data_IF_774495817481
#
_entry.id   IF_774495817481
#
_cell.length_a   1.000
_cell.length_b   1.000
_cell.length_c   1.000
_cell.angle_alpha   90.00
_cell.angle_beta   90.00
_cell.angle_gamma   90.00
#
_symmetry.space_group_name_H-M   'P 1'
#
loop_
_entity.id
_entity.type
_entity.pdbx_description
1 polymer ?
#
# COMPACT_ATOMS: atom_id res chain seq x y z
N UNK A 1 7.68 35.73 -0.24
CA UNK A 1 7.16 33.90 -0.39
C UNK A 1 6.22 33.45 -0.33
N UNK A 2 6.11 32.52 -1.36
CA UNK A 2 4.42 32.19 -0.94
C UNK A 2 4.51 31.19 0.45
N UNK A 3 3.48 31.44 0.87
CA UNK A 3 3.09 30.82 2.51
C UNK A 3 2.40 29.63 1.82
N UNK A 4 3.71 28.52 2.49
CA UNK A 4 2.70 27.14 2.31
C UNK A 4 1.48 26.87 2.76
N UNK A 5 0.64 26.16 1.74
CA UNK A 5 -0.91 26.02 2.07
C UNK A 5 -0.83 24.36 2.82
N UNK A 6 -1.32 25.09 4.12
CA UNK A 6 -1.05 23.23 4.51
C UNK A 6 -2.62 22.80 5.00
N UNK A 7 -3.36 23.25 4.22
CA UNK A 7 -4.95 22.91 4.16
C UNK A 7 -5.03 21.76 2.90
N UNK A 8 -4.00 21.63 2.09
CA UNK A 8 -3.79 21.00 0.90
C UNK A 8 -2.68 20.25 1.14
N UNK A 9 -1.43 20.48 1.88
CA UNK A 9 -0.41 19.62 2.52
C UNK A 9 -0.43 18.58 3.75
N UNK A 10 -1.62 18.79 4.51
CA UNK A 10 -2.09 18.29 5.63
C UNK A 10 -2.92 16.86 5.17
N UNK A 11 -4.12 17.04 4.27
CA UNK A 11 -4.64 15.81 4.06
C UNK A 11 -4.03 14.86 3.31
N UNK A 12 -2.88 15.34 2.40
CA UNK A 12 -1.67 14.29 1.49
C UNK A 12 -1.07 13.24 2.52
N UNK A 13 -0.49 14.89 3.15
CA UNK A 13 0.79 13.76 4.48
C UNK A 13 -0.47 12.99 5.40
N UNK A 14 -1.18 13.41 5.18
CA UNK A 14 -1.97 11.78 6.35
C UNK A 14 -2.39 10.89 5.63
N UNK A 15 -2.94 11.01 4.56
CA UNK A 15 -3.32 10.32 3.89
C UNK A 15 -2.17 8.73 3.56
N UNK A 16 -0.98 9.62 3.30
CA UNK A 16 -0.38 8.63 2.85
C UNK A 16 0.67 8.34 4.03
N UNK A 17 0.73 8.71 5.35
CA UNK A 17 1.01 7.92 6.69
C UNK A 17 0.25 6.81 6.62
N UNK A 18 -0.77 6.86 6.39
CA UNK A 18 -1.71 5.92 7.19
C UNK A 18 -1.96 4.53 5.72
N UNK A 19 -1.72 5.06 4.58
CA UNK A 19 -1.47 4.10 3.29
C UNK A 19 -0.27 3.42 3.52
N UNK A 20 1.44 4.42 3.79
CA UNK A 20 2.23 3.82 4.19
C UNK A 20 2.02 3.07 5.28
N UNK A 21 1.67 3.21 6.45
CA UNK A 21 1.34 2.37 7.39
C UNK A 21 0.65 0.93 7.18
N UNK A 22 -0.32 0.98 6.57
CA UNK A 22 -0.84 -0.40 5.68
C UNK A 22 0.13 -1.45 5.37
N UNK A 23 1.22 -0.51 4.24
CA UNK A 23 1.62 -1.34 3.43
C UNK A 23 2.58 -2.08 4.43
N UNK A 24 3.48 -1.44 5.10
CA UNK A 24 4.07 -1.65 6.36
C UNK A 24 3.83 -3.07 6.76
N UNK A 25 2.36 -2.63 7.08
CA UNK A 25 1.79 -4.29 8.10
C UNK A 25 2.09 -4.98 6.99
N UNK A 26 1.41 -4.87 6.04
CA UNK A 26 1.79 -6.16 5.18
C UNK A 26 2.92 -6.93 4.71
N UNK A 27 3.73 -5.88 4.59
CA UNK A 27 5.03 -6.82 4.45
C UNK A 27 5.76 -6.87 6.19
N UNK A 28 5.22 -6.84 7.02
CA UNK A 28 5.31 -7.35 8.69
C UNK A 28 4.74 -8.45 8.40
N UNK A 29 3.56 -8.71 8.42
CA UNK A 29 2.79 -9.89 8.14
C UNK A 29 3.37 -10.82 6.89
N UNK A 30 3.65 -10.21 5.96
CA UNK A 30 4.39 -11.60 4.90
C UNK A 30 5.61 -11.66 5.48
N UNK A 31 6.77 -10.95 5.93
CA UNK A 31 7.84 -11.49 6.88
C UNK A 31 7.14 -12.19 8.01
N UNK A 32 6.31 -12.16 8.75
CA UNK A 32 6.19 -13.09 9.70
C UNK A 32 5.43 -14.03 9.60
N UNK A 33 4.45 -14.63 8.45
CA UNK A 33 3.37 -15.60 8.36
C UNK A 33 4.45 -16.86 6.84
N UNK A 34 4.92 -15.47 5.92
CA UNK A 34 5.24 -16.12 4.85
C UNK A 34 6.78 -16.80 4.81
N UNK A 35 6.93 -17.54 3.65
CA UNK A 35 8.30 -17.58 3.20
C UNK A 35 9.04 -16.30 3.02
N UNK A 36 10.37 -16.34 3.45
CA UNK A 36 11.12 -15.14 2.46
C UNK A 36 11.28 -14.96 1.68
N UNK A 37 11.11 -15.15 0.75
CA UNK A 37 10.93 -15.38 -0.91
C UNK A 37 9.66 -14.36 -1.15
N UNK A 38 8.35 -14.59 -0.73
CA UNK A 38 7.47 -14.22 -0.71
C UNK A 38 6.87 -13.26 -0.34
N UNK A 39 7.82 -12.95 1.09
CA UNK A 39 8.38 -11.58 1.37
C UNK A 39 9.07 -10.31 0.99
N UNK A 40 9.59 -10.84 0.46
CA UNK A 40 10.69 -9.52 -0.63
C UNK A 40 10.01 -9.57 -1.86
N UNK A 41 9.43 -10.11 -2.15
CA UNK A 41 8.34 -9.99 -3.44
C UNK A 41 7.46 -8.88 -3.02
N UNK A 42 6.50 -9.35 -1.86
CA UNK A 42 5.85 -7.81 -1.15
C UNK A 42 6.12 -6.85 -0.91
N UNK A 43 7.76 -7.04 -0.33
CA UNK A 43 8.47 -5.43 -0.59
C UNK A 43 9.13 -4.78 -2.02
N UNK A 44 9.36 -5.49 -2.80
CA UNK A 44 9.08 -4.92 -4.11
C UNK A 44 8.13 -4.38 -5.20
N UNK A 45 7.10 -5.33 -4.50
CA UNK A 45 5.74 -4.81 -5.20
C UNK A 45 5.65 -3.45 -4.33
N UNK A 46 5.75 -3.32 -3.30
CA UNK A 46 5.55 -2.02 -2.43
C UNK A 46 5.74 -0.95 -2.91
N UNK A 47 7.61 -0.99 -3.38
CA UNK A 47 8.52 -0.02 -3.34
C UNK A 47 7.76 0.43 -5.16
N UNK A 48 7.51 -0.73 -5.99
CA UNK A 48 7.15 -0.56 -7.23
C UNK A 48 5.80 0.92 -7.40
N UNK A 49 4.78 0.15 -6.48
CA UNK A 49 3.77 1.15 -6.39
C UNK A 49 3.80 2.18 -5.65
N UNK A 50 4.73 2.30 -4.66
CA UNK A 50 5.14 3.81 -3.66
C UNK A 50 5.83 4.80 -4.29
N UNK A 51 6.90 3.95 -5.15
CA UNK A 51 7.43 5.69 -5.99
C UNK A 51 6.78 6.59 -6.62
N UNK A 52 5.88 5.82 -7.60
CA UNK A 52 4.69 6.55 -8.18
C UNK A 52 3.97 7.58 -7.70
N UNK A 53 3.86 7.20 -6.36
CA UNK A 53 2.79 7.75 -5.34
C UNK A 53 3.45 8.77 -4.22
N UNK A 54 4.87 8.84 -3.79
CA UNK A 54 5.28 9.52 -3.70
C UNK A 54 6.12 10.77 -4.25
N UNK A 55 6.34 10.27 -5.48
CA UNK A 55 6.27 11.32 -6.10
C UNK A 55 5.17 12.25 -6.60
N UNK A 56 3.85 11.81 -6.77
CA UNK A 56 2.82 12.65 -7.26
C UNK A 56 2.19 13.30 -5.61
N UNK A 57 2.55 13.03 -4.45
CA UNK A 57 2.48 13.92 -3.17
C UNK A 57 3.37 14.79 -3.24
N UNK A 58 4.52 14.78 -3.97
CA UNK A 58 5.39 15.83 -3.58
C UNK A 58 5.27 16.89 -4.73
N UNK A 59 4.49 16.15 -5.83
CA UNK A 59 4.46 17.65 -6.84
C UNK A 59 3.24 18.01 -6.96
N UNK A 60 2.00 17.25 -5.38
CA UNK A 60 0.51 18.22 -5.50
C UNK A 60 1.31 19.53 -3.90
N UNK A 61 2.10 19.01 -3.45
CA UNK A 61 2.97 19.88 -2.51
C UNK A 61 3.73 21.26 -3.13
N UNK A 62 3.68 20.62 -3.98
CA UNK A 62 5.00 21.68 -5.02
C UNK A 62 4.01 22.70 -5.86
N UNK A 63 3.40 22.12 -6.33
CA UNK A 63 2.19 23.27 -7.48
C UNK A 63 1.36 23.25 -6.51
N UNK A 64 0.55 23.16 -5.89
CA UNK A 64 -0.27 23.13 -5.07
C UNK A 64 -0.44 23.76 -3.79
N UNK A 65 0.39 22.92 -2.63
CA UNK A 65 0.50 23.98 -1.49
C UNK A 65 1.59 24.90 -1.36
N UNK A 66 2.29 24.66 -2.87
CA UNK A 66 3.62 26.12 -2.46
C UNK A 66 5.00 25.46 -1.98
N UNK A 67 5.06 24.01 -1.49
CA UNK A 67 6.04 23.89 -0.86
C UNK A 67 7.69 24.18 -1.50
N UNK A 68 8.49 24.41 -1.25
CA UNK A 68 10.15 23.83 -1.95
C UNK A 68 10.28 22.40 -2.02
N UNK A 69 10.76 22.00 -3.12
CA UNK A 69 11.29 20.44 -3.37
C UNK A 69 11.77 20.21 -1.86
N UNK A 70 13.02 20.87 -1.33
CA UNK A 70 13.41 20.44 -0.14
C UNK A 70 12.31 19.77 0.76
N UNK A 71 11.34 20.68 1.20
CA UNK A 71 10.14 20.71 2.37
C UNK A 71 9.61 19.73 1.43
N UNK A 72 8.70 19.52 0.51
CA UNK A 72 7.94 18.85 -0.18
C UNK A 72 8.48 17.37 0.00
N UNK A 73 10.14 17.16 -0.16
CA UNK A 73 10.39 16.28 -0.25
C UNK A 73 11.01 15.29 1.24
N UNK A 74 10.93 15.93 2.68
CA UNK A 74 11.41 16.39 3.64
C UNK A 74 9.37 15.35 4.57
N UNK A 75 8.76 16.65 4.43
CA UNK A 75 7.54 15.92 5.01
C UNK A 75 6.88 14.82 4.64
N UNK A 76 7.32 14.22 3.01
CA UNK A 76 6.92 13.23 2.61
C UNK A 76 7.41 11.77 2.78
N UNK A 77 8.89 11.93 2.90
CA UNK A 77 9.55 11.05 3.86
C UNK A 77 9.56 10.77 4.93
N UNK A 78 9.11 11.75 5.90
CA UNK A 78 8.29 11.79 7.51
C UNK A 78 6.94 11.14 7.35
N UNK A 79 6.06 10.87 6.48
CA UNK A 79 5.03 10.44 6.38
C UNK A 79 5.06 8.65 5.71
N UNK A 80 6.30 8.70 5.01
CA UNK A 80 6.93 7.74 5.03
C UNK A 80 7.14 6.64 6.25
N UNK A 81 8.25 6.97 7.18
CA UNK A 81 7.84 6.54 8.26
C UNK A 81 6.89 5.71 8.93
N UNK A 82 5.89 5.82 8.45
CA UNK A 82 4.59 5.00 8.56
C UNK A 82 4.49 3.34 8.33
N UNK A 83 5.23 3.47 7.02
CA UNK A 83 5.73 1.74 6.40
C UNK A 83 6.67 1.07 7.77
N UNK A 84 7.71 1.49 8.08
CA UNK A 84 8.07 1.21 8.98
C UNK A 84 8.16 0.74 10.54
N UNK A 85 7.14 1.87 10.39
CA UNK A 85 5.78 1.90 12.14
C UNK A 85 5.24 0.34 11.27
N UNK A 86 4.44 0.13 10.74
CA UNK A 86 3.18 -0.82 10.45
C UNK A 86 3.91 -2.13 10.03
N UNK A 87 5.31 -2.28 9.97
CA UNK A 87 5.87 -3.46 9.44
C UNK A 87 6.22 -3.97 10.81
N UNK A 88 6.84 -3.05 11.72
CA UNK A 88 7.12 -3.43 13.23
C UNK A 88 6.01 -3.82 14.11
N UNK A 89 4.64 -3.20 13.82
CA UNK A 89 3.76 -3.49 14.75
C UNK A 89 3.01 -4.60 13.84
N UNK A 90 3.33 -4.87 12.93
CA UNK A 90 2.22 -6.44 12.38
C UNK A 90 3.29 -7.65 13.01
N UNK A 91 4.81 -7.30 12.60
CA UNK A 91 5.73 -8.45 12.97
C UNK A 91 5.70 -8.27 14.49
N UNK A 92 5.36 -7.83 15.06
CA UNK A 92 5.14 -7.98 16.97
C UNK A 92 3.91 -8.11 17.21
N UNK A 93 3.14 -7.68 16.77
CA UNK A 93 1.26 -7.89 17.73
C UNK A 93 0.87 -8.57 16.89
N UNK A 94 0.92 -9.11 15.44
CA UNK A 94 0.18 -9.97 14.99
C UNK A 94 -1.14 -9.34 14.32
N UNK A 95 -0.78 -8.83 13.90
CA UNK A 95 -2.16 -7.67 13.73
C UNK A 95 -3.12 -8.66 12.83
N UNK A 96 -4.64 -8.90 13.31
CA UNK A 96 -5.45 -9.25 12.28
C UNK A 96 -6.30 -8.20 11.26
N UNK A 97 -6.59 -9.06 10.16
CA UNK A 97 -7.08 -8.45 8.81
C UNK A 97 -8.09 -7.19 8.84
N UNK A 98 -8.83 -7.49 9.89
CA UNK A 98 -9.96 -6.21 10.53
C UNK A 98 -9.41 -4.67 10.38
N UNK A 99 -8.31 -4.80 11.41
CA UNK A 99 -7.67 -3.29 11.62
C UNK A 99 -6.69 -3.04 10.55
N UNK A 100 -6.43 -4.15 9.81
CA UNK A 100 -5.55 -3.42 8.62
C UNK A 100 -5.91 -3.08 7.35
N UNK A 101 -7.36 -3.55 7.21
CA UNK A 101 -8.64 -3.03 6.42
C UNK A 101 -9.27 -1.43 6.49
N UNK A 102 -9.50 -1.67 8.45
CA UNK A 102 -10.05 0.07 8.90
C UNK A 102 -9.17 0.84 8.63
N UNK A 103 -7.35 0.72 8.49
CA UNK A 103 -6.47 1.89 8.06
C UNK A 103 -6.28 2.15 6.62
N UNK A 104 -6.60 0.54 6.17
CA UNK A 104 -6.49 1.11 4.46
C UNK A 104 -7.91 2.06 3.71
N UNK A 105 -9.10 1.61 5.03
CA UNK A 105 -10.39 2.19 4.11
C UNK A 105 -9.78 4.03 4.65
N UNK A 106 -9.34 4.56 6.12
CA UNK A 106 -8.96 5.63 6.19
C UNK A 106 -8.32 5.98 5.27
N UNK A 107 -6.87 5.58 4.92
CA UNK A 107 -6.35 6.21 3.98
C UNK A 107 -6.44 6.54 2.79
N UNK A 108 -7.46 5.46 1.84
CA UNK A 108 -8.09 5.24 0.42
C UNK A 108 -9.17 6.18 0.89
N UNK A 109 -9.45 6.79 1.53
CA UNK A 109 -10.89 7.70 2.16
C UNK A 109 -10.43 9.35 1.57
N UNK A 110 -9.24 8.89 2.52
CA UNK A 110 -8.59 10.81 2.67
C UNK A 110 -8.19 11.11 1.07
N UNK A 111 -7.60 10.03 0.23
CA UNK A 111 -6.81 10.26 -0.73
C UNK A 111 -8.23 10.35 -2.10
N UNK A 112 -9.05 9.84 -1.37
CA UNK A 112 -10.21 10.11 -2.28
C UNK A 112 -10.92 11.60 -2.45
N UNK A 113 -10.67 11.89 -1.41
CA UNK A 113 -10.79 13.19 -0.52
C UNK A 113 -9.68 14.30 -1.78
N UNK A 114 -8.98 14.04 -1.58
CA UNK A 114 -7.67 15.07 -2.09
C UNK A 114 -7.68 14.71 -3.46
N UNK A 115 -8.20 13.65 -4.30
CA UNK A 115 -8.44 13.33 -5.72
C UNK A 115 -9.61 14.16 -6.34
N UNK A 116 -10.55 13.77 -5.05
CA UNK A 116 -12.12 14.65 -5.58
C UNK A 116 -11.63 16.14 -5.83
N UNK A 117 -11.22 16.75 -4.27
CA UNK A 117 -10.72 18.37 -4.49
C UNK A 117 -9.73 19.32 -4.96
N UNK A 118 -8.91 18.27 -5.20
CA UNK A 118 -7.31 18.74 -5.82
C UNK A 118 -6.98 18.54 -6.66
N UNK A 119 -7.00 16.98 -7.24
CA UNK A 119 -7.04 16.29 -8.93
C UNK A 119 -7.56 16.42 -9.47
N UNK A 120 -8.90 16.49 -9.01
CA UNK A 120 -10.29 16.54 -10.24
C UNK A 120 -10.40 17.52 -11.24
N UNK A 121 -10.45 18.99 -10.00
CA UNK A 121 -10.31 20.12 -11.00
C UNK A 121 -9.42 20.45 -11.96
N UNK A 122 -7.99 20.22 -11.91
CA UNK A 122 -6.66 20.00 -12.55
C UNK A 122 -6.96 19.26 -13.67
N UNK A 123 -7.33 17.52 -13.59
CA UNK A 123 -7.64 16.60 -14.54
C UNK A 123 -8.32 17.49 -15.25
N UNK A 124 -9.67 17.83 -15.15
CA UNK A 124 -10.99 18.25 -15.58
C UNK A 124 -10.21 20.02 -16.57
N UNK A 125 -9.55 20.63 -16.15
CA UNK A 125 -9.30 21.50 -16.56
C UNK A 125 -8.00 21.30 -17.98
N UNK A 126 -7.50 20.46 -17.58
CA UNK A 126 -6.65 19.74 -18.25
C UNK A 126 -6.76 19.12 -20.15
N UNK A 127 -8.11 18.49 -19.50
CA UNK A 127 -8.89 17.94 -20.30
C UNK A 127 -9.46 18.76 -20.95
N UNK A 128 -10.01 20.01 -20.78
CA UNK A 128 -10.81 21.25 -21.80
C UNK A 128 -10.07 22.19 -22.22
N UNK A 129 -8.43 21.96 -21.89
CA UNK A 129 -7.54 22.58 -23.07
C UNK A 129 -6.80 21.40 -23.93
N UNK A 130 -7.29 20.53 -23.70
CA UNK A 130 -6.54 19.35 -24.54
C UNK A 130 -7.56 19.46 -25.84
N UNK A 131 -6.97 19.53 -27.40
CA UNK A 131 -7.16 19.59 -29.04
C UNK A 131 -8.37 18.25 -29.22
N UNK A 132 -8.21 16.95 -27.99
CA UNK A 132 -8.75 15.93 -28.12
C UNK A 132 -8.85 15.39 -26.71
N UNK A 133 -10.54 15.92 -25.71
CA UNK A 133 -10.64 15.70 -24.85
C UNK A 133 -10.88 14.30 -24.58
N UNK A 134 -12.08 13.49 -25.40
CA UNK A 134 -11.93 12.11 -25.44
C UNK A 134 -10.96 11.40 -25.64
N UNK A 135 -9.95 11.60 -26.69
CA UNK A 135 -8.94 11.07 -26.66
C UNK A 135 -7.96 10.97 -25.81
N UNK A 136 -7.82 12.14 -25.08
CA UNK A 136 -6.97 12.61 -23.61
C UNK A 136 -7.53 11.11 -22.84
N UNK A 137 -8.37 11.47 -22.30
CA UNK A 137 -9.28 10.68 -21.38
C UNK A 137 -9.31 9.41 -21.40
N UNK A 138 -9.53 8.56 -22.55
CA UNK A 138 -9.47 7.51 -22.96
C UNK A 138 -7.84 6.94 -22.89
N UNK A 139 -6.74 7.34 -22.69
CA UNK A 139 -5.28 7.14 -23.19
C UNK A 139 -5.27 7.35 -21.60
N UNK A 140 -5.85 8.59 -20.69
CA UNK A 140 -5.40 8.09 -19.41
C UNK A 140 -5.35 6.88 -18.42
N UNK A 141 -7.14 7.08 -18.70
CA UNK A 141 -7.94 5.65 -18.38
C UNK A 141 -7.10 4.39 -18.30
N UNK A 142 -7.06 4.06 -19.88
CA UNK A 142 -5.83 2.95 -20.33
C UNK A 142 -4.58 3.05 -19.48
N UNK A 143 -3.79 3.82 -19.80
CA UNK A 143 -2.39 3.73 -18.98
C UNK A 143 -2.62 3.85 -17.12
N UNK A 144 -3.75 3.79 -16.52
CA UNK A 144 -4.40 3.71 -15.47
C UNK A 144 -4.25 2.04 -15.11
N UNK A 145 -5.27 1.58 -15.84
CA UNK A 145 -6.02 0.85 -15.87
C UNK A 145 -4.96 -0.40 -16.34
N UNK A 146 -3.95 -0.15 -17.06
CA UNK A 146 -2.61 -1.11 -17.44
C UNK A 146 -1.66 -1.04 -16.12
N UNK A 147 -1.45 0.42 -15.50
CA UNK A 147 -0.89 0.13 -14.01
C UNK A 147 -1.43 -0.49 -12.93
N UNK A 148 -2.99 -0.29 -12.88
CA UNK A 148 -2.89 -0.94 -11.81
C UNK A 148 -3.63 -2.70 -12.10
N UNK A 149 -3.78 -2.75 -13.35
CA UNK A 149 -3.58 -4.69 -13.77
C UNK A 149 -1.61 -4.84 -13.18
N UNK A 150 -1.24 -3.72 -13.85
CA UNK A 150 0.15 -4.70 -13.60
C UNK A 150 0.18 -4.92 -12.22
N UNK A 151 0.61 -3.83 -10.85
CA UNK A 151 0.72 -4.27 -9.68
C UNK A 151 -0.55 -5.36 -8.94
N UNK A 152 -1.72 -4.94 -9.86
CA UNK A 152 -2.65 -6.79 -8.81
C UNK A 152 -2.11 -8.09 -9.59
N UNK A 153 -1.30 -8.03 -10.99
CA UNK A 153 -0.66 -9.04 -11.39
C UNK A 153 0.03 -9.76 -10.57
N UNK A 154 1.28 -9.26 -9.63
CA UNK A 154 1.92 -9.62 -8.66
C UNK A 154 1.48 -10.51 -7.73
N UNK A 155 -0.19 -10.41 -7.01
CA UNK A 155 -0.64 -11.15 -6.38
C UNK A 155 -1.19 -11.95 -7.06
N UNK A 156 -1.93 -12.13 -8.19
CA UNK A 156 -2.06 -13.73 -8.90
C UNK A 156 -1.54 -15.10 -8.60
N UNK A 157 -0.14 -14.51 -8.20
CA UNK A 157 0.40 -16.23 -7.35
C UNK A 157 0.70 -15.55 -6.04
N UNK A 158 -0.31 -16.08 -5.27
CA UNK A 158 -0.54 -15.62 -4.21
C UNK A 158 -0.37 -17.19 -3.59
N UNK A 159 0.60 -17.57 -3.12
CA UNK A 159 0.62 -19.25 -2.27
C UNK A 159 -0.34 -18.95 -1.10
N UNK A 160 -1.26 -18.91 -0.82
CA UNK A 160 -1.99 -19.05 0.65
C UNK A 160 -0.59 -19.29 1.96
N UNK A 161 0.40 -18.67 2.23
CA UNK A 161 1.01 -18.59 3.46
C UNK A 161 0.14 -19.44 4.33
N UNK A 162 0.07 -20.64 5.06
CA UNK A 162 0.12 -21.14 5.73
C UNK A 162 0.18 -21.34 6.93
N UNK A 163 -0.63 -20.47 8.08
CA UNK A 163 -0.20 -20.36 9.42
C UNK A 163 0.30 -21.73 10.05
N UNK A 164 1.66 -22.21 9.94
CA UNK A 164 2.31 -23.01 10.73
C UNK A 164 2.44 -22.20 12.52
N UNK A 165 1.20 -22.02 12.82
CA UNK A 165 1.05 -22.05 14.23
C UNK A 165 2.94 -22.63 14.62
N UNK A 166 3.44 -22.26 15.24
CA UNK A 166 4.38 -23.08 15.86
C UNK A 166 4.05 -23.65 17.04
N UNK A 167 3.59 -24.58 16.90
CA UNK A 167 3.19 -25.58 18.03
C UNK A 167 4.42 -26.01 18.65
N UNK A 168 4.30 -25.83 20.18
CA UNK A 168 5.34 -26.01 20.96
C UNK A 168 6.14 -27.78 20.50
N UNK A 169 7.25 -28.07 20.28
CA UNK A 169 7.58 -29.19 20.37
C UNK A 169 7.02 -30.27 21.42
N UNK A 170 6.32 -30.87 21.24
CA UNK A 170 5.74 -31.88 22.10
C UNK A 170 7.49 -32.86 21.90
N UNK A 171 7.99 -33.27 22.68
CA UNK A 171 8.60 -33.95 23.02
C UNK A 171 7.87 -34.74 24.23
N UNK A 172 7.52 -35.69 23.89
CA UNK A 172 7.32 -36.85 24.61
C UNK A 172 6.79 -38.28 23.42
N UNK A 173 7.45 -39.50 23.71
CA UNK A 173 7.10 -40.75 22.95
C UNK A 173 6.66 -41.73 23.73
N UNK A 174 5.84 -41.95 22.66
CA UNK A 174 5.03 -43.40 23.80
C UNK A 174 4.64 -44.28 22.17
N UNK A 175 4.62 -45.23 21.01
CA UNK A 175 4.05 -45.44 20.39
C UNK A 175 2.63 -45.99 20.67
N UNK A 176 1.99 -46.09 19.33
CA UNK A 176 0.30 -46.62 19.37
C UNK A 176 0.79 -46.53 17.99
N UNK A 177 0.59 -47.76 17.73
CA UNK A 177 0.05 -48.45 15.89
C UNK A 177 -1.29 -48.54 15.85
N UNK A 178 -1.61 -47.31 15.06
CA UNK A 178 -2.99 -47.38 14.15
C UNK A 178 -3.50 -48.35 13.61
N UNK A 179 -4.50 -48.94 13.82
CA UNK A 179 -4.81 -50.35 13.48
C UNK A 179 -6.05 -49.92 11.96
N UNK A 180 -6.12 -48.96 11.68
CA UNK A 180 -7.22 -48.77 10.54
C UNK A 180 -6.88 -48.06 9.02
N UNK A 181 -5.22 -48.66 8.43
CA UNK A 181 -5.10 -48.33 7.42
C UNK A 181 -5.64 -49.54 6.48
N UNK A 182 -7.21 -49.60 5.97
CA UNK A 182 -7.53 -50.79 5.39
C UNK A 182 -8.80 -50.23 4.70
N UNK A 183 -9.09 -49.36 3.39
CA UNK A 183 -9.68 -49.60 2.21
C UNK A 183 -9.71 -48.80 1.23
N UNK A 184 -8.80 -49.29 0.59
CA UNK A 184 -9.10 -48.64 -0.83
C UNK A 184 -9.99 -49.41 -2.08
N UNK A 185 -10.82 -48.57 -2.59
CA UNK A 185 -11.21 -49.49 -3.88
C UNK A 185 -11.01 -48.31 -4.79
#
# INVERSE_FOLDING_TARGET
MSVSDWRVAFPVLFGDFFHNLADGMVIGTAFFACDASFAWKIVGVSILHEVPQELADIFVMINKAGFSWQKATLCNVLSGLGSLLGAVIAYSVRVGVELQGAILAVGAGVFLFVACTELGPAVSASRKNSARPVLSALVTLVIFVIAAGLIGLVLLDHEHCTQSVQAPSAETGSGETDPHAGHAH
#
